data_IF_470455711352
#
_entry.id   IF_470455711352
#
_cell.length_a   1.000
_cell.length_b   1.000
_cell.length_c   1.000
_cell.angle_alpha   90.00
_cell.angle_beta   90.00
_cell.angle_gamma   90.00
#
_symmetry.space_group_name_H-M   'P 1'
#
loop_
_entity.id
_entity.type
_entity.pdbx_description
1 polymer ?
#
# COMPACT_ATOMS: atom_id res chain seq x y z
N UNK A 1 10.43 11.66 19.50
CA UNK A 1 11.03 11.24 18.41
C UNK A 1 10.97 12.34 17.41
N UNK A 2 11.90 11.95 17.04
CA UNK A 2 12.07 12.12 15.49
C UNK A 2 11.83 11.66 14.28
N UNK A 3 11.10 12.35 12.99
CA UNK A 3 10.82 11.85 12.25
C UNK A 3 11.20 12.07 10.97
N UNK A 4 11.92 11.23 10.04
CA UNK A 4 12.35 11.70 8.67
C UNK A 4 12.04 11.11 7.43
N UNK A 5 11.75 11.86 6.44
CA UNK A 5 11.06 11.27 5.22
C UNK A 5 12.37 10.31 4.68
N UNK A 6 12.44 9.19 4.14
CA UNK A 6 13.59 8.14 3.56
C UNK A 6 13.62 7.76 2.60
N UNK A 7 14.42 7.79 1.23
CA UNK A 7 14.69 6.85 0.43
C UNK A 7 15.33 5.70 0.67
N UNK A 8 14.72 4.62 0.47
CA UNK A 8 15.58 3.38 0.97
C UNK A 8 16.78 2.77 0.14
N UNK A 9 16.59 3.05 -1.47
CA UNK A 9 17.11 2.68 -2.33
C UNK A 9 18.02 3.68 -2.45
N UNK A 10 18.25 4.46 -2.38
CA UNK A 10 19.20 5.63 -2.37
C UNK A 10 19.41 5.95 -1.58
N UNK A 11 19.49 5.58 -0.26
CA UNK A 11 20.06 6.10 1.32
C UNK A 11 19.70 7.70 1.57
N UNK A 12 19.11 8.08 1.05
CA UNK A 12 18.94 9.96 1.65
C UNK A 12 17.57 10.59 1.91
N UNK A 13 17.77 11.38 2.49
CA UNK A 13 16.20 11.77 3.02
C UNK A 13 15.70 12.54 2.17
N UNK A 14 14.33 12.60 1.85
CA UNK A 14 13.46 13.38 0.80
C UNK A 14 12.91 14.83 1.23
N UNK A 15 12.64 15.15 0.22
CA UNK A 15 12.45 17.15 0.84
C UNK A 15 10.72 16.61 0.86
N UNK A 16 10.55 18.12 1.59
CA UNK A 16 8.77 18.32 1.85
C UNK A 16 8.09 17.72 0.45
N UNK A 17 6.96 17.70 0.45
CA UNK A 17 6.23 17.28 -0.18
C UNK A 17 6.03 15.61 -0.82
N UNK A 18 7.79 15.22 -1.48
CA UNK A 18 8.28 13.76 -1.65
C UNK A 18 7.79 12.79 -0.54
N UNK A 19 7.02 11.91 -1.39
CA UNK A 19 6.85 10.66 -0.71
C UNK A 19 7.67 9.65 -0.44
N UNK A 20 8.18 8.96 0.90
CA UNK A 20 9.28 8.15 1.56
C UNK A 20 9.45 7.29 2.37
N UNK A 21 10.05 6.17 2.99
CA UNK A 21 9.58 5.59 3.83
C UNK A 21 9.94 6.54 5.29
N UNK A 22 8.87 6.30 6.09
CA UNK A 22 8.73 6.85 7.24
C UNK A 22 9.75 6.51 8.16
N UNK A 23 10.92 7.30 8.78
CA UNK A 23 11.71 6.56 9.98
C UNK A 23 10.74 7.25 10.94
N UNK A 24 11.57 6.18 12.24
CA UNK A 24 11.23 7.07 13.65
C UNK A 24 12.63 6.83 14.43
N UNK A 25 13.25 7.96 15.03
CA UNK A 25 13.74 8.23 16.01
C UNK A 25 13.82 8.74 17.81
N UNK A 26 14.23 7.71 19.08
CA UNK A 26 14.03 8.82 19.98
C UNK A 26 13.78 7.46 21.11
N UNK A 27 14.09 8.04 22.39
CA UNK A 27 13.35 7.14 23.74
C UNK A 27 12.22 6.64 23.43
N UNK A 28 11.58 6.62 23.03
CA UNK A 28 10.16 6.25 22.67
C UNK A 28 10.14 5.03 21.97
N UNK A 29 11.64 4.62 20.98
CA UNK A 29 11.31 3.43 20.05
C UNK A 29 12.06 2.30 20.61
N UNK A 30 11.30 1.13 20.61
CA UNK A 30 11.86 0.42 21.06
C UNK A 30 13.02 -0.21 20.43
N UNK A 31 13.76 -1.43 21.04
CA UNK A 31 15.14 -2.15 20.40
C UNK A 31 15.27 -3.12 19.57
N UNK A 32 13.87 -3.25 19.11
CA UNK A 32 13.86 -4.50 18.79
C UNK A 32 13.07 -5.81 19.06
N UNK A 33 12.66 -6.47 18.27
CA UNK A 33 11.62 -7.44 18.94
C UNK A 33 12.21 -8.50 18.94
N UNK A 34 11.69 -9.80 20.28
CA UNK A 34 12.11 -10.89 20.90
C UNK A 34 12.32 -11.64 20.10
N UNK A 35 13.87 -12.14 20.03
CA UNK A 35 14.07 -13.34 19.39
C UNK A 35 14.06 -12.97 17.06
N UNK A 36 14.60 -11.98 17.15
CA UNK A 36 14.70 -11.57 15.61
C UNK A 36 15.89 -10.73 16.13
N UNK A 37 16.28 -10.62 14.79
CA UNK A 37 17.89 -9.81 14.75
C UNK A 37 17.30 -8.50 14.58
N UNK A 38 17.81 -7.44 15.22
CA UNK A 38 17.96 -5.94 15.45
C UNK A 38 17.42 -5.65 13.38
N UNK A 39 18.80 -5.90 12.78
CA UNK A 39 19.14 -5.42 11.64
C UNK A 39 18.00 -5.02 10.52
N UNK A 40 17.37 -5.71 10.72
CA UNK A 40 15.70 -5.57 9.56
C UNK A 40 14.90 -4.61 9.90
N UNK A 41 15.02 -4.23 10.83
CA UNK A 41 14.37 -2.76 11.24
C UNK A 41 14.72 -1.62 11.65
N UNK A 42 15.72 -1.59 11.14
CA UNK A 42 16.68 -0.18 11.70
C UNK A 42 17.46 0.02 10.68
N UNK A 43 17.83 1.63 10.48
CA UNK A 43 18.93 1.84 9.17
C UNK A 43 19.37 3.43 9.79
N UNK A 44 20.89 2.97 9.83
CA UNK A 44 21.84 3.92 10.25
C UNK A 44 22.24 5.07 9.70
N UNK A 45 21.59 6.04 9.98
CA UNK A 45 21.64 7.28 9.29
C UNK A 45 22.12 8.43 9.60
N UNK A 46 23.22 9.39 9.33
CA UNK A 46 23.54 10.71 9.76
C UNK A 46 24.10 10.75 11.59
N UNK A 47 24.50 9.32 12.05
CA UNK A 47 25.07 8.94 13.14
C UNK A 47 23.83 7.97 13.69
N UNK A 48 22.54 8.23 13.72
CA UNK A 48 21.42 7.75 14.60
C UNK A 48 20.57 6.78 13.88
N UNK A 49 20.25 5.92 15.18
CA UNK A 49 19.66 4.63 14.51
C UNK A 49 18.22 5.08 14.26
N UNK A 50 17.88 4.74 13.17
CA UNK A 50 15.93 4.69 12.78
C UNK A 50 15.45 3.70 12.83
N UNK A 51 14.61 3.60 13.46
CA UNK A 51 13.16 2.26 13.11
C UNK A 51 12.58 2.86 11.72
N UNK A 52 12.46 1.93 10.79
CA UNK A 52 12.02 1.39 9.66
C UNK A 52 10.73 0.85 9.64
N UNK A 53 8.98 2.17 10.11
CA UNK A 53 7.97 1.90 10.48
C UNK A 53 6.92 1.02 9.09
N UNK A 54 7.45 0.87 7.88
CA UNK A 54 6.94 0.47 6.97
C UNK A 54 5.82 1.08 6.41
N UNK A 55 5.47 2.47 6.53
CA UNK A 55 5.00 3.39 6.35
C UNK A 55 5.24 4.26 5.42
N UNK A 56 4.71 4.76 4.32
CA UNK A 56 5.28 5.61 3.72
C UNK A 56 4.51 6.77 3.72
N UNK A 57 4.98 8.26 3.27
CA UNK A 57 4.27 9.23 3.68
C UNK A 57 5.25 10.45 3.41
N UNK A 58 5.07 11.25 3.74
CA UNK A 58 5.66 12.77 3.29
C UNK A 58 5.65 14.15 4.46
N UNK A 59 6.82 15.24 4.70
CA UNK A 59 6.14 16.40 5.65
C UNK A 59 5.28 17.16 4.33
N UNK A 60 4.43 17.93 5.31
CA UNK A 60 3.60 19.02 4.31
C UNK A 60 4.48 20.14 4.57
N UNK A 61 4.23 21.19 4.29
CA UNK A 61 4.82 22.28 4.29
C UNK A 61 4.88 22.98 5.81
N UNK A 62 4.27 22.65 6.88
CA UNK A 62 4.12 22.99 8.58
C UNK A 62 5.20 21.84 9.12
N UNK A 63 5.62 20.83 8.26
CA UNK A 63 6.04 19.97 8.81
C UNK A 63 5.46 18.91 9.69
N UNK A 64 4.28 18.78 9.73
CA UNK A 64 3.62 17.78 9.69
C UNK A 64 3.25 16.50 8.61
N UNK A 65 3.55 15.22 9.56
CA UNK A 65 3.29 13.47 8.98
C UNK A 65 2.09 13.57 7.72
N UNK A 66 2.29 13.33 6.77
CA UNK A 66 0.82 13.01 5.64
C UNK A 66 1.29 11.56 5.43
N UNK A 67 0.64 10.45 5.78
CA UNK A 67 0.23 8.93 5.69
C UNK A 67 0.18 9.15 4.34
N UNK A 68 1.00 8.36 3.19
CA UNK A 68 0.26 7.69 2.62
C UNK A 68 -0.14 6.57 2.09
N UNK A 69 0.03 5.58 3.18
CA UNK A 69 -0.31 4.09 3.32
C UNK A 69 1.44 3.42 3.66
N UNK A 70 0.65 1.77 4.14
CA UNK A 70 1.85 0.65 4.12
C UNK A 70 3.12 0.53 2.75
N UNK A 71 3.86 0.56 3.08
CA UNK A 71 4.99 0.14 1.86
C UNK A 71 4.34 -1.28 1.22
N UNK A 72 4.16 -1.91 1.66
CA UNK A 72 3.44 -3.23 1.22
C UNK A 72 2.17 -3.15 0.29
N UNK A 73 1.66 -2.07 0.32
CA UNK A 73 0.16 -1.62 -0.42
C UNK A 73 0.90 -0.58 -1.74
N UNK A 74 2.06 -0.78 -1.83
CA UNK A 74 2.16 0.23 -2.94
C UNK A 74 3.03 -0.93 -3.73
N UNK A 75 2.54 -1.07 -5.33
CA UNK A 75 3.14 -1.67 -6.50
C UNK A 75 4.08 -0.89 -7.38
N UNK A 76 5.55 -1.20 -8.23
CA UNK A 76 6.22 -0.37 -8.61
C UNK A 76 5.72 -1.13 -10.31
N UNK A 77 4.51 -0.18 -10.94
CA UNK A 77 4.47 0.24 -12.00
C UNK A 77 5.37 1.22 -13.20
N UNK A 78 6.27 0.29 -14.39
CA UNK A 78 6.57 1.26 -15.23
C UNK A 78 7.57 2.41 -14.51
N UNK A 79 8.62 2.06 -13.24
CA UNK A 79 8.90 2.69 -12.58
C UNK A 79 8.20 3.68 -11.21
N UNK A 80 7.06 3.85 -11.47
CA UNK A 80 6.52 4.57 -10.85
C UNK A 80 6.01 4.03 -9.79
N UNK A 81 5.54 4.64 -8.36
CA UNK A 81 5.05 3.73 -7.51
C UNK A 81 3.78 4.21 -6.94
N UNK A 82 2.76 2.80 -7.51
CA UNK A 82 1.18 3.14 -7.59
C UNK A 82 0.65 2.81 -6.12
N UNK A 83 0.12 3.56 -5.72
CA UNK A 83 -0.97 3.10 -3.81
C UNK A 83 -1.82 2.02 -4.04
N UNK A 84 -2.03 1.53 -3.93
CA UNK A 84 -2.96 0.42 -3.71
C UNK A 84 -4.48 1.02 -2.75
N UNK A 85 -3.90 1.48 -1.56
CA UNK A 85 -5.01 2.30 -0.82
C UNK A 85 -5.71 3.63 -1.57
N UNK A 86 -4.72 4.39 -2.41
CA UNK A 86 -5.28 5.53 -3.21
C UNK A 86 -6.81 4.68 -3.90
N UNK A 87 -5.88 3.84 -4.96
CA UNK A 87 -7.11 3.56 -5.79
C UNK A 87 -8.65 2.44 -5.16
N UNK A 88 -8.11 2.29 -4.29
CA UNK A 88 -9.13 1.36 -3.49
C UNK A 88 -10.27 2.31 -2.85
N UNK A 89 -9.67 3.70 -2.10
CA UNK A 89 -9.96 4.40 -1.71
C UNK A 89 -11.02 4.87 -2.12
N UNK A 90 -10.63 5.80 -3.36
CA UNK A 90 -11.80 6.13 -4.84
C UNK A 90 -12.89 4.81 -5.59
N UNK A 91 -12.66 3.57 -5.18
CA UNK A 91 -13.76 2.64 -5.87
C UNK A 91 -14.46 2.38 -4.37
N UNK A 92 -14.17 2.68 -3.60
CA UNK A 92 -15.19 2.31 -1.92
C UNK A 92 -15.71 3.67 -2.05
N UNK A 93 -15.83 5.08 -2.32
CA UNK A 93 -16.71 6.03 -2.60
C UNK A 93 -17.41 5.55 -3.45
N UNK A 94 -17.47 5.25 -4.33
CA UNK A 94 -18.44 5.16 -5.40
C UNK A 94 -19.15 3.65 -4.86
N UNK A 95 -18.49 2.45 -4.46
CA UNK A 95 -18.79 1.22 -3.82
C UNK A 95 -18.85 0.80 -2.48
N UNK A 96 -19.43 1.80 -1.53
CA UNK A 96 -19.30 1.82 -0.71
C UNK A 96 -19.35 0.14 0.12
N UNK A 97 -19.13 0.19 1.15
CA UNK A 97 -19.15 -1.23 2.09
C UNK A 97 -20.27 -1.33 2.47
N UNK A 98 -21.17 -2.49 3.09
CA UNK A 98 -22.23 -2.76 3.57
C UNK A 98 -22.47 -3.05 4.66
N UNK A 99 -23.16 -3.44 5.73
CA UNK A 99 -23.84 -3.72 7.12
C UNK A 99 -22.84 -5.51 7.42
N UNK A 100 -22.90 -5.72 6.08
CA UNK A 100 -22.09 -7.23 5.44
C UNK A 100 -20.49 -7.60 5.63
N UNK A 101 -20.00 -5.95 5.17
CA UNK A 101 -18.57 -5.99 5.14
C UNK A 101 -18.09 -4.74 3.75
N UNK A 102 -16.87 -5.19 3.12
CA UNK A 102 -16.54 -4.32 2.30
C UNK A 102 -16.94 -4.68 0.96
N UNK A 103 -17.27 -4.13 0.25
CA UNK A 103 -17.81 -4.58 -1.19
C UNK A 103 -16.94 -4.46 -2.35
N UNK A 104 -15.56 -3.67 -2.49
CA UNK A 104 -14.27 -3.76 -2.92
C UNK A 104 -12.95 -4.02 -2.34
N UNK A 105 -12.19 -4.23 -2.84
CA UNK A 105 -10.92 -4.23 -2.45
C UNK A 105 -9.63 -4.49 -3.54
N UNK A 106 -8.47 -3.82 -3.09
CA UNK A 106 -7.57 -3.80 -4.22
C UNK A 106 -6.32 -4.56 -3.52
N UNK A 107 -5.92 -5.27 -4.67
CA UNK A 107 -4.16 -6.05 -4.17
C UNK A 107 -3.71 -6.26 -5.46
N UNK A 108 -2.32 -6.90 -5.46
CA UNK A 108 -1.32 -6.97 -6.54
C UNK A 108 -0.92 -7.95 -6.02
N UNK A 109 -0.08 -8.64 -7.31
CA UNK A 109 1.00 -9.47 -7.58
C UNK A 109 1.97 -8.88 -8.57
N UNK A 110 3.40 -8.84 -7.94
CA UNK A 110 4.61 -8.56 -8.69
C UNK A 110 4.85 -9.62 -9.94
N UNK A 111 5.10 -9.87 -11.11
CA UNK A 111 5.02 -10.95 -11.56
C UNK A 111 6.39 -10.70 -12.62
N UNK A 112 7.13 -11.89 -12.37
CA UNK A 112 9.03 -11.43 -12.80
C UNK A 112 9.08 -11.42 -14.64
N UNK A 113 10.00 -10.12 -14.80
CA UNK A 113 9.55 -10.16 -16.36
C UNK A 113 8.40 -9.90 -16.74
N UNK A 114 7.21 -9.12 -15.98
CA UNK A 114 5.64 -8.48 -16.64
C UNK A 114 5.43 -7.90 -16.05
N UNK A 115 4.45 -6.67 -16.49
CA UNK A 115 3.51 -5.60 -15.83
C UNK A 115 3.21 -6.62 -14.54
N UNK A 116 3.19 -5.82 -13.34
CA UNK A 116 2.04 -6.11 -12.14
C UNK A 116 0.82 -6.75 -12.54
N UNK A 117 0.26 -7.67 -11.79
CA UNK A 117 -1.22 -7.65 -11.59
C UNK A 117 -1.68 -6.58 -10.81
N UNK A 118 -2.67 -5.53 -10.97
CA UNK A 118 -3.31 -5.07 -10.03
C UNK A 118 -4.91 -5.78 -10.02
N UNK A 119 -5.46 -6.12 -9.06
CA UNK A 119 -6.98 -7.00 -9.25
C UNK A 119 -7.89 -6.24 -8.32
N UNK A 120 -8.54 -5.72 -8.96
CA UNK A 120 -10.37 -5.67 -7.67
C UNK A 120 -11.02 -6.96 -7.57
N UNK A 121 -10.88 -6.72 -6.33
CA UNK A 121 -11.78 -7.90 -6.15
C UNK A 121 -13.30 -7.18 -5.56
N UNK A 122 -14.06 -7.94 -5.60
CA UNK A 122 -15.59 -7.21 -5.96
C UNK A 122 -16.68 -8.09 -5.11
N UNK A 123 -17.60 -8.06 -4.47
CA UNK A 123 -18.76 -8.37 -4.28
C UNK A 123 -19.96 -8.73 -4.95
N UNK A 124 -19.56 -7.94 -5.96
CA UNK A 124 -21.01 -6.93 -6.82
C UNK A 124 -20.57 -7.50 -8.50
N UNK A 125 -20.68 -7.80 -8.81
CA UNK A 125 -21.14 -7.69 -10.72
C UNK A 125 -19.91 -6.31 -10.70
N UNK A 126 -19.20 -5.82 -11.21
CA UNK A 126 -18.09 -4.71 -11.51
C UNK A 126 -17.36 -4.87 -12.42
N UNK A 127 -17.53 -4.45 -13.40
CA UNK A 127 -15.95 -4.35 -14.87
C UNK A 127 -14.99 -4.04 -14.83
N UNK A 128 -14.30 -4.13 -14.96
CA UNK A 128 -12.68 -4.22 -14.78
C UNK A 128 -12.74 -2.21 -15.92
N UNK A 129 -14.03 -2.12 -16.69
CA UNK A 129 -14.10 -0.65 -17.31
C UNK A 129 -14.70 -0.08 -16.70
N UNK A 130 -15.66 0.52 -15.72
CA UNK A 130 -16.16 0.49 -14.96
C UNK A 130 -15.66 0.73 -13.77
N UNK A 131 -15.00 0.16 -13.33
CA UNK A 131 -13.60 0.61 -12.72
C UNK A 131 -12.74 1.08 -12.78
N UNK A 132 -11.76 1.07 -14.24
CA UNK A 132 -10.84 2.07 -14.69
C UNK A 132 -11.22 3.30 -15.44
N UNK A 133 -12.94 3.61 -16.09
CA UNK A 133 -13.52 4.99 -15.81
C UNK A 133 -13.05 5.30 -14.44
N UNK A 134 -13.96 5.03 -13.44
CA UNK A 134 -14.03 5.85 -12.31
C UNK A 134 -12.32 6.43 -11.54
N UNK A 135 -12.10 5.73 -11.89
CA UNK A 135 -10.04 5.91 -11.59
C UNK A 135 -9.43 6.69 -11.96
N UNK A 136 -10.21 6.70 -14.00
CA UNK A 136 -9.65 8.11 -14.98
C UNK A 136 -10.83 8.98 -14.40
N UNK A 137 -11.38 9.64 -13.81
CA UNK A 137 -12.32 10.68 -13.74
C UNK A 137 -11.89 10.79 -11.96
N UNK A 138 -10.86 10.57 -11.12
CA UNK A 138 -10.21 10.50 -10.18
C UNK A 138 -8.87 10.97 -10.67
N UNK A 139 -8.57 11.30 -11.83
CA UNK A 139 -7.27 11.97 -12.08
C UNK A 139 -6.30 10.71 -11.90
N UNK A 140 -6.22 9.35 -12.13
CA UNK A 140 -5.28 8.28 -11.64
C UNK A 140 -4.88 8.28 -13.27
N UNK A 141 -3.64 8.00 -13.74
CA UNK A 141 -3.11 7.98 -14.89
C UNK A 141 -3.03 6.37 -15.27
N UNK A 142 -2.42 6.15 -16.30
CA UNK A 142 -2.78 4.46 -17.13
C UNK A 142 -1.85 4.00 -16.43
N UNK A 143 -0.80 3.96 -15.15
CA UNK A 143 -0.30 3.05 -14.61
C UNK A 143 -0.95 2.74 -13.60
N UNK A 144 -1.81 3.18 -13.01
CA UNK A 144 -2.65 2.52 -11.98
C UNK A 144 -3.91 1.96 -12.51
N UNK A 145 -3.59 1.36 -13.95
CA UNK A 145 -4.43 0.48 -14.11
C UNK A 145 -5.19 -0.57 -13.78
N UNK A 146 -6.62 -0.78 -13.17
CA UNK A 146 -6.74 -2.43 -12.65
C UNK A 146 -6.72 -3.50 -14.30
N UNK A 147 -6.01 -4.06 -14.06
CA UNK A 147 -5.83 -5.08 -15.76
C UNK A 147 -6.43 -6.59 -14.64
N UNK A 148 -6.66 -6.88 -13.69
CA UNK A 148 -7.67 -8.23 -13.70
C UNK A 148 -8.71 -7.87 -12.24
N UNK A 149 -9.97 -8.48 -12.77
CA UNK A 149 -11.12 -8.34 -11.70
C UNK A 149 -11.45 -9.99 -11.22
N UNK A 150 -11.71 -9.83 -10.06
CA UNK A 150 -12.88 -11.15 -9.61
C UNK A 150 -13.76 -11.01 -8.55
N UNK A 151 -14.45 -11.55 -9.02
CA UNK A 151 -15.95 -11.56 -7.91
C UNK A 151 -15.81 -12.63 -6.69
N UNK A 152 -15.92 -11.98 -5.77
CA UNK A 152 -16.16 -13.23 -4.09
C UNK A 152 -17.78 -12.96 -3.80
N UNK A 153 -17.63 -13.76 -3.34
CA UNK A 153 -19.24 -14.13 -1.97
C UNK A 153 -18.94 -13.21 -1.08
N UNK A 154 -17.86 -13.05 -0.49
CA UNK A 154 -17.38 -12.14 0.31
C UNK A 154 -16.15 -11.58 0.60
N UNK A 155 -15.70 -10.39 0.67
CA UNK A 155 -14.48 -10.06 0.88
C UNK A 155 -13.85 -10.31 2.12
N UNK A 156 -12.89 -11.39 2.47
CA UNK A 156 -11.87 -11.50 3.67
C UNK A 156 -12.42 -10.83 4.76
N UNK A 157 -12.47 -10.54 6.07
CA UNK A 157 -12.04 -9.58 6.90
C UNK A 157 -11.42 -10.64 8.01
N UNK A 158 -10.47 -9.83 8.93
CA UNK A 158 -9.51 -9.97 9.87
C UNK A 158 -10.57 -9.97 11.23
N UNK A 159 -10.24 -10.81 12.44
CA UNK A 159 -11.25 -10.72 13.40
C UNK A 159 -11.40 -9.17 14.07
N UNK A 160 -10.50 -8.30 13.42
CA UNK A 160 -11.09 -6.56 14.14
C UNK A 160 -11.60 -6.28 13.00
N UNK A 161 -12.52 -6.43 11.86
CA UNK A 161 -13.44 -5.86 11.03
C UNK A 161 -12.41 -5.47 9.81
N UNK A 162 -11.28 -5.50 9.79
CA UNK A 162 -10.47 -5.08 8.76
C UNK A 162 -10.46 -5.90 7.37
N UNK A 163 -10.07 -5.41 6.21
CA UNK A 163 -10.00 -6.14 5.23
C UNK A 163 -8.58 -6.97 5.16
N UNK A 164 -8.63 -8.49 4.89
CA UNK A 164 -7.56 -9.55 5.04
C UNK A 164 -6.86 -9.34 3.94
N UNK A 165 -6.40 -8.69 3.74
CA UNK A 165 -5.32 -8.19 2.57
C UNK A 165 -4.40 -9.51 1.86
N UNK A 166 -3.92 -9.79 3.12
CA UNK A 166 -3.01 -11.33 2.86
C UNK A 166 -3.95 -12.17 2.67
N UNK A 167 -5.10 -12.74 3.12
CA UNK A 167 -5.40 -13.69 2.25
C UNK A 167 -6.26 -13.45 0.59
N UNK A 168 -6.44 -11.99 0.64
CA UNK A 168 -6.86 -11.47 -0.65
C UNK A 168 -5.65 -11.99 -1.79
N UNK A 169 -3.82 -11.50 -1.21
CA UNK A 169 -3.39 -12.01 -2.11
C UNK A 169 -2.76 -13.06 -2.16
N UNK A 170 -2.87 -14.30 -1.23
CA UNK A 170 -2.92 -15.52 -1.49
C UNK A 170 -3.89 -16.16 -2.90
N UNK A 171 -5.49 -15.60 -2.46
CA UNK A 171 -5.93 -16.07 -3.18
C UNK A 171 -5.79 -15.37 -5.22
N UNK A 172 -5.30 -14.42 -4.92
CA UNK A 172 -4.39 -13.58 -6.30
C UNK A 172 -3.30 -14.50 -6.67
N UNK A 173 -2.73 -14.99 -5.95
CA UNK A 173 -1.37 -16.11 -6.30
C UNK A 173 -1.99 -17.42 -7.01
N UNK A 174 -2.92 -18.06 -6.34
CA UNK A 174 -3.93 -19.21 -6.66
C UNK A 174 -4.48 -18.68 -8.09
N UNK A 175 -4.94 -17.47 -8.33
CA UNK A 175 -5.92 -17.49 -9.59
C UNK A 175 -4.77 -17.31 -10.50
N UNK A 176 -3.61 -16.81 -10.61
CA UNK A 176 -2.74 -16.73 -11.15
C UNK A 176 -1.39 -17.23 -11.44
N UNK A 177 -1.85 -18.90 -10.54
CA UNK A 177 -0.50 -20.12 -11.08
C UNK A 177 -1.17 -20.17 -12.30
N UNK A 178 0.11 -21.57 -13.22
CA UNK A 178 -0.95 -21.64 -14.45
C UNK A 178 -1.53 -23.01 -14.51
#
# INVERSE_FOLDING_TARGET
>A
VEILIFDTEKRIEKKHGEIGMILACGDSIFNGYLGNPRDEVFVDYKGKKWYVTGDLGHLNENGAVVLAGRKKRFVKVAGEMVSLPAIESVLVEKWPGTEEGPTVAVESLEVEGARPIICLFSTTELSLDEANATLNEAGFSGVARLNKACELVEIPVLGTGKTDYRGLKAKLEELCQP
#
